data_IF_550018481384
#
_entry.id   IF_550018481384
#
_cell.length_a   1.000
_cell.length_b   1.000
_cell.length_c   1.000
_cell.angle_alpha   90.00
_cell.angle_beta   90.00
_cell.angle_gamma   90.00
#
_symmetry.space_group_name_H-M   'P 1'
#
loop_
_entity.id
_entity.type
_entity.pdbx_description
1 polymer ?
#
# COMPACT_ATOMS: atom_id res chain seq x y z
N UNK A 1 -9.28 14.25 -1.12
CA UNK A 1 -9.28 12.93 -2.25
C UNK A 1 -11.35 13.30 -2.41
N UNK A 2 -11.81 13.50 -1.85
CA UNK A 2 -13.48 14.27 -2.32
C UNK A 2 -13.55 15.36 -3.33
N UNK A 3 -12.40 16.25 -3.15
CA UNK A 3 -12.60 17.38 -3.78
C UNK A 3 -11.75 16.89 -5.36
N UNK A 4 -11.01 16.15 -5.41
CA UNK A 4 -10.14 15.60 -6.60
C UNK A 4 -11.58 14.88 -7.39
N UNK A 5 -12.26 14.33 -6.58
CA UNK A 5 -13.47 13.41 -7.28
C UNK A 5 -14.68 14.18 -8.22
N UNK A 6 -14.80 15.24 -7.50
CA UNK A 6 -15.95 16.15 -7.09
C UNK A 6 -15.10 16.86 -8.70
N UNK A 7 -14.20 16.95 -8.87
CA UNK A 7 -13.41 17.86 -9.82
C UNK A 7 -13.41 17.00 -11.54
N UNK A 8 -12.98 16.27 -11.00
CA UNK A 8 -12.94 14.94 -12.08
C UNK A 8 -14.33 14.76 -12.63
N UNK A 9 -15.23 14.56 -12.08
CA UNK A 9 -17.03 14.80 -12.33
C UNK A 9 -17.31 15.68 -13.02
N UNK A 10 -17.32 16.78 -12.62
CA UNK A 10 -17.79 18.11 -13.22
C UNK A 10 -17.42 17.96 -14.35
N UNK A 11 -15.85 17.83 -14.50
CA UNK A 11 -15.16 17.72 -15.82
C UNK A 11 -15.88 16.66 -16.80
N UNK A 12 -16.02 15.78 -16.22
CA UNK A 12 -16.87 14.99 -17.11
C UNK A 12 -17.89 15.12 -17.69
N UNK A 13 -18.72 15.81 -16.77
CA UNK A 13 -19.92 16.08 -16.98
C UNK A 13 -20.38 17.53 -18.50
N UNK A 14 -19.26 18.58 -18.49
CA UNK A 14 -19.11 19.40 -19.06
C UNK A 14 -18.32 19.16 -20.41
N UNK A 15 -17.98 17.83 -20.52
CA UNK A 15 -17.31 17.63 -21.65
C UNK A 15 -18.26 16.91 -22.34
N UNK A 16 -19.61 16.15 -21.42
CA UNK A 16 -20.68 15.38 -22.21
C UNK A 16 -21.75 16.69 -22.56
N UNK A 17 -21.56 17.51 -21.71
CA UNK A 17 -23.03 18.23 -21.96
C UNK A 17 -22.52 18.78 -23.50
N UNK A 18 -21.49 19.84 -23.41
CA UNK A 18 -20.57 20.38 -25.02
C UNK A 18 -20.90 19.50 -26.27
N UNK A 19 -20.48 18.04 -25.89
CA UNK A 19 -20.36 17.30 -27.05
C UNK A 19 -22.32 17.13 -27.26
N UNK A 20 -22.87 17.13 -26.45
CA UNK A 20 -23.89 16.67 -26.57
C UNK A 20 -24.79 17.76 -27.35
N UNK A 21 -24.46 19.07 -27.13
CA UNK A 21 -24.87 20.74 -27.93
C UNK A 21 -24.47 20.36 -29.43
N UNK A 22 -23.31 19.76 -29.88
CA UNK A 22 -22.61 19.86 -30.79
C UNK A 22 -23.35 18.37 -32.14
N UNK A 23 -24.46 18.11 -31.80
CA UNK A 23 -25.41 16.91 -32.19
C UNK A 23 -25.48 15.57 -33.29
N UNK A 24 -23.53 15.78 -33.00
CA UNK A 24 -22.87 14.35 -33.20
C UNK A 24 -23.15 12.95 -32.29
N UNK A 25 -24.58 12.83 -32.68
CA UNK A 25 -24.30 10.94 -31.84
C UNK A 25 -23.65 10.48 -31.42
N UNK A 26 -22.57 9.98 -32.75
CA UNK A 26 -21.37 9.00 -32.54
C UNK A 26 -20.42 9.86 -31.55
N UNK A 27 -20.06 11.12 -31.01
CA UNK A 27 -19.44 11.53 -30.26
C UNK A 27 -19.71 11.71 -28.68
N UNK A 28 -21.24 11.70 -28.41
CA UNK A 28 -21.87 11.37 -26.92
C UNK A 28 -21.77 10.26 -26.83
N UNK A 29 -22.34 8.91 -27.61
CA UNK A 29 -21.73 8.00 -27.33
C UNK A 29 -20.40 7.43 -27.42
N UNK A 30 -19.50 7.65 -27.66
CA UNK A 30 -18.22 7.60 -27.04
C UNK A 30 -17.78 8.08 -25.88
N UNK A 31 -18.13 8.94 -26.07
CA UNK A 31 -18.02 9.90 -24.45
C UNK A 31 -18.43 9.14 -23.45
N UNK A 32 -19.76 8.86 -23.76
CA UNK A 32 -20.45 8.20 -22.41
C UNK A 32 -20.14 6.89 -22.25
N UNK A 33 -19.35 6.14 -23.26
CA UNK A 33 -18.71 4.61 -23.25
C UNK A 33 -17.29 4.86 -22.71
N UNK A 34 -16.71 5.78 -22.22
CA UNK A 34 -15.17 6.60 -22.18
C UNK A 34 -15.94 6.95 -20.16
N UNK A 35 -16.64 7.51 -20.41
CA UNK A 35 -17.11 7.98 -18.93
C UNK A 35 -17.57 6.31 -18.20
N UNK A 36 -18.09 5.27 -18.94
CA UNK A 36 -18.53 4.53 -17.87
C UNK A 36 -17.57 3.62 -17.82
N UNK A 37 -16.59 3.30 -18.63
CA UNK A 37 -15.48 2.60 -18.49
C UNK A 37 -14.31 3.03 -17.60
N UNK A 38 -14.54 4.87 -16.58
CA UNK A 38 -13.71 5.22 -16.17
C UNK A 38 -14.23 5.31 -14.44
N UNK A 39 -15.89 5.20 -14.27
CA UNK A 39 -16.69 4.49 -13.02
C UNK A 39 -16.62 3.12 -13.21
N UNK A 40 -16.40 2.43 -13.84
CA UNK A 40 -16.00 0.96 -13.25
C UNK A 40 -14.41 0.27 -13.22
N UNK A 41 -13.97 1.19 -13.64
CA UNK A 41 -12.29 1.06 -13.33
C UNK A 41 -11.85 1.59 -12.07
N UNK A 42 -12.71 2.60 -11.28
CA UNK A 42 -12.99 3.61 -10.21
C UNK A 42 -13.35 2.50 -9.47
N UNK A 43 -14.99 1.76 -9.56
CA UNK A 43 -14.93 1.36 -8.80
C UNK A 43 -14.71 -0.17 -8.08
N UNK A 44 -13.56 -0.75 -9.33
CA UNK A 44 -13.13 -1.76 -9.35
C UNK A 44 -11.69 -1.43 -8.60
N UNK A 45 -11.06 -0.34 -8.43
CA UNK A 45 -9.76 0.04 -7.77
C UNK A 45 -10.31 0.53 -6.29
N UNK A 46 -11.73 0.99 -5.97
CA UNK A 46 -11.74 0.87 -4.79
C UNK A 46 -12.14 -0.46 -4.31
N UNK A 47 -12.88 -1.91 -4.79
CA UNK A 47 -12.99 -2.85 -4.27
C UNK A 47 -11.96 -3.73 -3.78
N UNK A 48 -11.15 -3.49 -4.74
CA UNK A 48 -9.35 -3.88 -4.49
C UNK A 48 -8.79 -3.51 -3.92
N UNK A 49 -8.89 -2.45 -2.87
CA UNK A 49 -8.60 -1.51 -1.80
C UNK A 49 -8.86 -2.16 -0.60
N UNK A 50 -10.67 -2.19 -0.78
CA UNK A 50 -11.33 -2.67 0.41
C UNK A 50 -10.64 -3.99 0.77
N UNK A 51 -10.62 -4.80 -0.42
CA UNK A 51 -10.34 -6.11 -0.27
C UNK A 51 -8.89 -6.25 -0.40
N UNK A 52 -7.94 -5.59 -0.27
CA UNK A 52 -6.31 -5.92 0.22
C UNK A 52 -6.66 -5.96 1.48
N UNK A 53 -5.98 -7.08 2.04
CA UNK A 53 -5.59 -7.21 3.64
C UNK A 53 -5.07 -5.85 3.77
N UNK A 54 -4.67 -4.76 4.54
CA UNK A 54 -4.21 -4.23 4.67
C UNK A 54 -2.97 -4.98 6.00
N UNK A 55 -1.58 -4.66 5.55
CA UNK A 55 -0.76 -5.79 5.38
C UNK A 55 -0.47 -6.28 6.63
N UNK A 56 -0.92 -7.53 7.47
CA UNK A 56 -1.07 -7.87 8.53
C UNK A 56 -0.26 -6.74 9.54
N UNK A 57 -1.35 -6.09 10.19
CA UNK A 57 -0.86 -5.04 11.22
C UNK A 57 -0.34 -5.92 12.60
N UNK A 58 1.20 -5.83 12.05
CA UNK A 58 1.79 -6.25 13.67
C UNK A 58 1.20 -6.01 14.73
N UNK A 59 0.74 -7.04 15.31
CA UNK A 59 0.28 -7.03 16.92
C UNK A 59 0.80 -5.94 17.59
N UNK A 60 0.42 -4.83 17.84
CA UNK A 60 1.26 -3.61 18.33
C UNK A 60 1.60 -4.16 19.55
N UNK A 61 2.41 -5.34 19.94
CA UNK A 61 2.74 -5.79 20.87
C UNK A 61 3.28 -4.64 21.67
N UNK A 62 3.13 -3.83 22.35
CA UNK A 62 3.20 -2.31 23.20
C UNK A 62 4.83 -3.28 23.99
N UNK A 63 6.28 -2.82 23.92
CA UNK A 63 7.61 -3.34 24.43
C UNK A 63 7.21 -2.24 25.82
N UNK A 64 7.49 -3.39 26.82
CA UNK A 64 7.09 -2.64 28.12
C UNK A 64 8.69 -2.54 28.55
N UNK A 65 9.50 -1.33 28.42
CA UNK A 65 10.47 -1.35 29.07
C UNK A 65 11.27 -1.51 30.60
N UNK A 66 10.08 -1.96 30.94
CA UNK A 66 10.56 -2.45 32.16
C UNK A 66 10.26 -3.95 32.36
N UNK A 67 9.50 -4.50 31.70
CA UNK A 67 9.24 -6.28 31.24
C UNK A 67 11.11 -6.47 31.06
N UNK A 68 11.69 -7.51 32.68
CA UNK A 68 12.83 -8.29 32.06
C UNK A 68 12.52 -8.58 31.29
N UNK A 69 14.15 -8.69 29.84
CA UNK A 69 14.60 -8.96 29.18
C UNK A 69 15.10 -10.31 29.18
N UNK A 70 14.64 -11.92 28.97
CA UNK A 70 15.37 -12.64 29.00
C UNK A 70 16.04 -12.81 28.12
N UNK A 71 17.35 -12.55 28.39
CA UNK A 71 18.59 -12.36 27.71
C UNK A 71 19.18 -13.84 27.56
N UNK A 72 19.51 -14.76 26.38
CA UNK A 72 19.81 -15.35 26.46
C UNK A 72 21.14 -15.58 26.90
N UNK A 73 22.12 -16.84 27.26
CA UNK A 73 23.60 -17.03 27.48
C UNK A 73 23.53 -16.52 25.99
N UNK A 74 25.08 -15.92 25.74
CA UNK A 74 25.41 -15.84 24.84
C UNK A 74 26.45 -17.24 24.27
N UNK A 75 26.72 -17.80 25.38
CA UNK A 75 27.53 -19.34 25.41
C UNK A 75 26.55 -20.74 25.61
N UNK A 76 25.14 -20.15 25.55
CA UNK A 76 24.20 -21.59 25.83
C UNK A 76 24.98 -22.74 24.82
N UNK A 77 24.54 -23.81 25.07
CA UNK A 77 25.03 -24.84 23.90
C UNK A 77 24.25 -24.90 22.77
N UNK A 78 24.62 -24.74 21.64
CA UNK A 78 23.92 -24.35 20.43
C UNK A 78 24.17 -23.13 19.30
N UNK A 79 24.57 -22.11 20.55
CA UNK A 79 25.22 -20.97 19.72
C UNK A 79 26.12 -21.18 18.84
N UNK A 80 26.34 -20.03 17.57
CA UNK A 80 27.52 -20.19 17.41
C UNK A 80 28.68 -19.63 17.91
N UNK A 81 29.73 -20.26 18.56
CA UNK A 81 30.88 -18.84 18.90
C UNK A 81 31.84 -18.63 17.99
N UNK A 82 31.69 -17.35 18.06
CA UNK A 82 32.73 -16.66 17.47
C UNK A 82 34.05 -17.27 17.14
N UNK A 83 34.79 -17.59 15.66
CA UNK A 83 35.95 -17.58 16.12
C UNK A 83 36.72 -16.89 15.87
N UNK A 84 36.77 -15.83 16.93
CA UNK A 84 37.62 -14.84 17.03
C UNK A 84 39.58 -15.39 17.04
N UNK A 85 40.05 -15.44 16.52
CA UNK A 85 41.81 -15.73 16.63
C UNK A 85 41.88 -15.84 18.22
N UNK A 86 41.98 -17.00 19.02
CA UNK A 86 42.86 -17.36 20.11
C UNK A 86 44.50 -16.59 20.44
N UNK A 87 44.46 -15.86 21.74
CA UNK A 87 45.21 -15.52 21.49
C UNK A 87 46.32 -16.50 22.02
N UNK A 88 47.43 -16.56 21.10
CA UNK A 88 48.49 -17.33 20.72
C UNK A 88 49.20 -17.27 22.19
N UNK A 89 49.57 -18.01 22.56
CA UNK A 89 50.84 -17.84 23.86
C UNK A 89 51.82 -17.44 23.40
N UNK A 90 52.48 -16.67 23.83
CA UNK A 90 53.91 -15.95 23.07
C UNK A 90 54.94 -17.30 23.92
N UNK A 91 55.59 -18.01 22.64
CA UNK A 91 56.58 -18.69 22.91
C UNK A 91 58.23 -17.74 23.66
N UNK A 92 57.73 -17.53 25.35
CA UNK A 92 59.61 -17.38 25.60
C UNK A 92 59.05 -17.42 27.69
#
# INVERSE_FOLDING_TARGET
MFESIGSMLQFFLLTVGVTALQGSSSTVVVVALMALVLVALSARMIAMRANSPHGATRPATEIDVSSPLTQSDPDAAGHIRSRAPGFVASAT
#
